data_IF_066921991704
#
_entry.id   IF_066921991704
#
_cell.length_a   1.000
_cell.length_b   1.000
_cell.length_c   1.000
_cell.angle_alpha   90.00
_cell.angle_beta   90.00
_cell.angle_gamma   90.00
#
_symmetry.space_group_name_H-M   'P 1'
#
loop_
_entity.id
_entity.type
_entity.pdbx_description
1 polymer ?
#
# COMPACT_ATOMS: atom_id res chain seq x y z
N UNK A 1 11.32 -0.15 9.30
CA UNK A 1 12.41 -0.32 8.92
C UNK A 1 12.29 -0.69 7.59
N UNK A 2 13.31 -0.71 6.83
CA UNK A 2 13.34 -1.31 5.36
C UNK A 2 14.19 -2.50 5.39
N UNK A 3 14.37 -3.29 4.07
CA UNK A 3 14.27 -4.25 3.67
C UNK A 3 16.08 -4.49 4.17
N UNK A 4 17.08 -3.67 3.51
CA UNK A 4 18.24 -3.76 3.31
C UNK A 4 18.80 -3.01 4.31
N UNK A 5 17.84 -2.45 5.23
CA UNK A 5 18.50 -1.33 6.47
C UNK A 5 19.66 -1.34 6.76
N UNK A 6 20.55 -0.56 6.02
CA UNK A 6 22.04 -0.63 5.82
C UNK A 6 22.68 -0.67 7.68
N UNK A 7 21.95 0.36 8.13
CA UNK A 7 22.62 1.20 9.02
C UNK A 7 22.58 -0.26 10.48
N UNK A 8 21.63 -0.95 10.18
CA UNK A 8 21.18 -2.55 11.00
C UNK A 8 20.40 -3.46 9.86
N UNK A 9 21.14 -4.46 9.34
CA UNK A 9 20.77 -5.42 8.83
C UNK A 9 20.37 -6.47 9.72
N UNK A 10 20.74 -6.46 10.44
CA UNK A 10 20.51 -7.94 11.76
C UNK A 10 18.80 -7.55 11.97
N UNK A 11 18.67 -6.11 12.61
CA UNK A 11 17.44 -5.53 12.00
C UNK A 11 16.48 -6.18 11.51
N UNK A 12 16.99 -5.65 10.20
CA UNK A 12 16.84 -5.99 9.14
C UNK A 12 15.68 -7.53 8.90
N UNK A 13 16.43 -7.83 9.11
CA UNK A 13 16.66 -9.46 9.11
C UNK A 13 15.22 -10.43 9.98
N UNK A 14 15.67 -9.21 11.19
CA UNK A 14 14.40 -9.53 12.61
C UNK A 14 13.08 -9.34 12.23
N UNK A 15 12.97 -7.87 11.68
CA UNK A 15 11.49 -7.28 10.85
C UNK A 15 11.24 -7.86 10.19
N UNK A 16 12.07 -8.84 8.99
CA UNK A 16 11.21 -9.82 7.98
C UNK A 16 11.02 -10.52 8.73
N UNK A 17 11.81 -11.29 9.80
CA UNK A 17 11.16 -12.17 10.42
C UNK A 17 9.51 -12.35 11.36
N UNK A 18 9.39 -11.24 11.91
CA UNK A 18 8.13 -10.45 12.43
C UNK A 18 7.26 -10.85 11.64
N UNK A 19 7.63 -10.30 10.64
CA UNK A 19 6.32 -9.87 9.38
C UNK A 19 5.59 -11.66 9.00
N UNK A 20 6.92 -12.10 8.59
CA UNK A 20 6.44 -13.90 8.03
C UNK A 20 5.56 -14.44 8.96
N UNK A 21 6.35 -14.54 10.79
CA UNK A 21 5.68 -15.39 11.50
C UNK A 21 4.12 -14.62 11.65
N UNK A 22 3.61 -13.05 11.60
CA UNK A 22 2.53 -12.65 11.68
C UNK A 22 1.76 -13.08 10.55
N UNK A 23 2.39 -13.07 9.08
CA UNK A 23 1.02 -13.61 7.73
C UNK A 23 0.81 -14.79 8.08
N UNK A 24 2.01 -15.50 8.88
CA UNK A 24 1.39 -17.73 9.22
C UNK A 24 0.45 -17.54 10.07
N UNK A 25 0.16 -16.29 11.06
CA UNK A 25 -0.74 -16.91 11.73
C UNK A 25 -1.79 -16.13 11.88
N UNK A 26 -1.69 -14.95 10.89
CA UNK A 26 -3.21 -14.35 10.38
C UNK A 26 -3.76 -16.13 8.95
N UNK A 27 -2.65 -16.25 8.42
CA UNK A 27 -3.18 -17.56 7.90
C UNK A 27 -3.37 -19.16 8.52
N UNK A 28 -3.53 -18.93 9.60
CA UNK A 28 -3.84 -19.93 10.59
C UNK A 28 -2.84 -21.16 10.41
N UNK A 29 -1.54 -21.01 9.55
CA UNK A 29 -0.26 -21.88 9.98
C UNK A 29 0.55 -21.81 11.34
N UNK A 30 0.79 -22.61 11.55
CA UNK A 30 1.89 -22.91 12.91
C UNK A 30 3.02 -21.51 12.52
N UNK A 31 3.00 -20.43 13.99
CA UNK A 31 3.78 -19.69 14.23
C UNK A 31 3.97 -19.48 15.32
N UNK A 32 5.44 -18.70 15.47
CA UNK A 32 6.11 -18.96 16.64
C UNK A 32 5.79 -17.63 17.03
N UNK A 33 4.46 -16.67 16.86
CA UNK A 33 3.91 -15.23 17.38
C UNK A 33 3.16 -15.92 18.64
N UNK A 34 3.12 -15.21 19.73
CA UNK A 34 2.76 -15.11 20.93
C UNK A 34 1.57 -13.96 21.33
N UNK A 35 0.88 -13.78 21.70
CA UNK A 35 0.14 -12.70 22.20
C UNK A 35 0.48 -11.34 22.98
N UNK A 36 1.68 -12.04 23.91
CA UNK A 36 2.61 -11.22 24.13
C UNK A 36 3.61 -9.79 23.21
N UNK A 37 4.19 -11.05 22.10
CA UNK A 37 4.94 -10.70 21.61
C UNK A 37 4.05 -9.42 20.15
N UNK A 38 3.02 -9.71 20.13
CA UNK A 38 1.72 -8.98 19.34
C UNK A 38 1.62 -7.93 19.86
N UNK A 39 1.35 -7.75 21.26
CA UNK A 39 1.31 -6.85 22.35
C UNK A 39 1.79 -5.75 22.13
N UNK A 40 3.29 -6.06 22.73
CA UNK A 40 4.76 -5.58 22.29
C UNK A 40 4.85 -4.24 21.18
N UNK A 41 4.61 -5.32 20.25
CA UNK A 41 5.10 -4.51 18.33
C UNK A 41 3.70 -3.47 18.33
N UNK A 42 2.47 -4.04 18.58
CA UNK A 42 1.59 -2.81 18.59
C UNK A 42 1.92 -1.96 19.23
N UNK A 43 2.52 -1.59 20.51
CA UNK A 43 2.58 -0.72 21.71
C UNK A 43 3.42 0.14 20.90
N UNK A 44 4.64 0.05 19.91
CA UNK A 44 5.59 0.77 19.52
C UNK A 44 5.15 0.61 17.70
N UNK A 45 3.77 0.58 17.99
CA UNK A 45 3.40 0.66 16.20
C UNK A 45 4.05 0.30 14.95
N UNK A 46 4.33 -0.96 15.22
CA UNK A 46 5.11 -1.90 14.36
C UNK A 46 4.22 -2.10 13.23
N UNK A 47 4.69 -1.22 11.43
CA UNK A 47 4.36 -2.21 10.44
C UNK A 47 4.55 -3.24 10.16
N UNK A 48 3.62 -4.29 10.39
CA UNK A 48 3.14 -5.43 9.74
C UNK A 48 3.63 -5.59 8.40
N UNK A 49 2.26 -4.44 7.97
CA UNK A 49 2.58 -4.65 6.28
C UNK A 49 2.99 -3.36 5.44
N UNK A 50 4.24 -3.27 5.25
CA UNK A 50 4.92 -1.96 4.39
C UNK A 50 4.38 -1.95 3.18
N UNK A 51 3.81 -2.58 2.68
CA UNK A 51 3.27 -2.30 1.26
C UNK A 51 1.98 -1.61 1.17
N UNK A 52 1.20 -2.24 2.19
CA UNK A 52 0.23 -1.15 2.97
C UNK A 52 0.21 0.07 3.19
N UNK A 53 1.04 0.01 3.95
CA UNK A 53 1.56 1.77 4.72
C UNK A 53 2.27 2.63 3.67
N UNK A 54 3.00 1.93 2.84
CA UNK A 54 3.27 3.19 1.38
C UNK A 54 1.73 3.34 0.78
N UNK A 55 0.98 2.34 0.16
CA UNK A 55 -0.14 2.53 -0.48
C UNK A 55 -0.98 3.85 0.49
N UNK A 56 -1.36 3.23 1.77
CA UNK A 56 -1.93 4.54 2.86
C UNK A 56 -1.47 5.79 2.66
N UNK A 57 0.25 5.87 2.64
CA UNK A 57 1.17 6.96 2.33
C UNK A 57 1.09 7.98 1.30
N UNK A 58 0.94 7.32 0.23
CA UNK A 58 0.64 7.79 -0.96
C UNK A 58 -0.77 8.12 -1.24
N UNK A 59 -1.90 7.63 -0.90
CA UNK A 59 -3.20 7.61 -0.74
C UNK A 59 -3.18 9.29 -0.07
N UNK A 60 -2.93 9.72 1.11
CA UNK A 60 -2.72 10.74 2.19
C UNK A 60 -2.35 11.59 0.95
N UNK A 61 -1.04 11.83 -0.04
CA UNK A 61 -0.51 12.29 -0.93
C UNK A 61 -1.34 12.68 -1.79
N UNK A 62 -2.09 11.68 -2.40
CA UNK A 62 -3.58 11.84 -3.35
C UNK A 62 -4.52 13.18 -3.01
N UNK A 63 -4.57 12.65 -1.91
CA UNK A 63 -5.71 13.79 -0.92
C UNK A 63 -5.52 14.70 -0.81
N UNK A 64 -4.24 15.26 -0.02
CA UNK A 64 -3.47 16.56 -0.03
C UNK A 64 -3.31 17.03 -1.56
N UNK A 65 -3.40 16.34 -2.76
CA UNK A 65 -2.94 16.89 -4.07
C UNK A 65 -4.29 17.29 -4.48
N UNK A 66 -5.19 16.81 -4.06
CA UNK A 66 -6.74 17.17 -4.43
C UNK A 66 -7.57 18.25 -4.25
N UNK A 67 -7.22 18.42 -2.78
CA UNK A 67 -7.42 19.43 -1.92
C UNK A 67 -6.71 20.72 -2.40
N UNK A 68 -5.38 20.61 -2.89
CA UNK A 68 -4.74 21.96 -3.62
C UNK A 68 -5.16 22.13 -5.43
N UNK A 69 -5.50 21.08 -5.57
CA UNK A 69 -5.74 20.97 -7.23
C UNK A 69 -7.35 21.29 -7.74
N UNK A 70 -8.33 20.37 -7.30
CA UNK A 70 -9.39 19.97 -7.16
C UNK A 70 -9.88 19.06 -8.26
N UNK A 71 -8.34 18.04 -8.22
CA UNK A 71 -8.13 17.22 -9.40
C UNK A 71 -7.95 15.96 -8.65
N UNK A 72 -7.48 14.78 -9.15
CA UNK A 72 -7.25 13.85 -8.53
C UNK A 72 -5.97 13.12 -10.23
N UNK A 73 -6.10 14.14 -11.53
CA UNK A 73 -5.65 14.13 -12.42
C UNK A 73 -3.77 14.44 -12.14
N UNK A 74 -3.35 13.69 -11.43
CA UNK A 74 -1.53 14.01 -11.13
C UNK A 74 -0.66 13.73 -12.56
N UNK A 75 -0.33 15.34 -13.23
CA UNK A 75 0.21 15.16 -14.27
C UNK A 75 1.82 14.26 -14.35
N UNK A 76 2.31 13.48 -15.21
CA UNK A 76 3.71 12.91 -15.31
C UNK A 76 4.74 14.04 -15.31
N UNK A 77 4.77 15.14 -14.92
CA UNK A 77 5.78 16.30 -14.89
C UNK A 77 5.53 16.69 -13.50
N UNK A 78 4.51 16.11 -12.32
CA UNK A 78 4.16 17.11 -11.47
C UNK A 78 5.58 16.68 -10.63
N UNK A 79 5.77 17.61 -10.00
CA UNK A 79 7.06 17.48 -8.73
C UNK A 79 7.09 16.23 -8.45
N UNK A 80 6.09 15.73 -7.50
CA UNK A 80 6.58 14.32 -6.91
C UNK A 80 6.40 13.37 -7.69
N UNK A 81 7.46 12.90 -8.46
CA UNK A 81 7.27 11.82 -9.62
C UNK A 81 6.44 10.78 -8.98
N UNK A 82 6.79 10.01 -7.47
CA UNK A 82 6.23 8.95 -6.98
C UNK A 82 4.48 8.81 -7.16
N UNK A 83 4.24 10.18 -7.05
CA UNK A 83 3.07 10.10 -6.45
C UNK A 83 2.26 10.06 -8.07
N UNK A 84 3.01 10.82 -9.32
CA UNK A 84 2.46 10.67 -10.67
C UNK A 84 2.54 9.35 -10.99
N UNK A 85 3.80 8.94 -10.50
CA UNK A 85 4.05 7.12 -11.21
C UNK A 85 3.14 6.20 -10.28
N UNK A 86 2.74 6.43 -8.75
CA UNK A 86 1.86 5.54 -8.04
C UNK A 86 0.21 5.92 -8.86
N UNK A 87 -0.54 6.67 -8.94
CA UNK A 87 -1.31 7.19 -9.97
C UNK A 87 -1.87 6.59 -11.18
N UNK A 88 -0.70 6.69 -11.59
CA UNK A 88 -0.50 5.61 -13.32
C UNK A 88 -0.50 4.09 -13.00
N UNK A 89 0.23 3.95 -11.66
CA UNK A 89 -0.08 2.32 -11.21
C UNK A 89 -1.31 1.87 -10.71
N UNK A 90 -2.18 2.93 -9.96
CA UNK A 90 -3.77 2.42 -9.96
C UNK A 90 -4.74 2.21 -10.74
N UNK A 91 -4.63 3.00 -11.97
CA UNK A 91 -5.56 3.24 -13.02
C UNK A 91 -5.04 1.56 -13.98
N UNK A 92 -3.10 1.03 -14.02
CA UNK A 92 -3.19 -0.05 -14.31
C UNK A 92 -3.81 -0.96 -14.01
N UNK A 93 -4.01 -1.08 -12.56
CA UNK A 93 -3.76 -2.18 -11.25
C UNK A 93 -5.56 -2.39 -11.11
N UNK A 94 -6.58 -1.32 -11.49
CA UNK A 94 -8.19 -1.45 -11.27
C UNK A 94 -8.21 -2.01 -13.19
N UNK A 95 -7.69 -1.25 -13.95
CA UNK A 95 -7.47 -2.38 -15.23
C UNK A 95 -7.61 -3.77 -15.31
N UNK A 96 -6.56 -4.15 -14.68
CA UNK A 96 -5.85 -5.46 -14.61
C UNK A 96 -7.28 -6.20 -14.05
N UNK A 97 -7.35 -5.56 -12.80
CA UNK A 97 -8.65 -6.00 -11.72
C UNK A 97 -10.31 -6.26 -12.45
N UNK A 98 -10.44 -5.13 -13.24
CA UNK A 98 -11.68 -5.55 -13.92
C UNK A 98 -12.43 -6.74 -15.11
N UNK A 99 -10.50 -6.48 -15.79
CA UNK A 99 -10.01 -7.86 -16.47
C UNK A 99 -10.28 -9.19 -16.04
N UNK A 100 -10.17 -9.45 -14.59
CA UNK A 100 -10.08 -10.77 -14.39
C UNK A 100 -8.46 -11.26 -14.39
N UNK A 101 -7.33 -10.24 -14.38
CA UNK A 101 -5.92 -10.49 -14.38
C UNK A 101 -5.73 -10.29 -12.71
N UNK A 102 -4.17 -10.73 -12.77
CA UNK A 102 -3.88 -11.02 -11.37
C UNK A 102 -3.49 -9.29 -11.34
N UNK A 103 -3.89 -8.68 -10.15
CA UNK A 103 -3.85 -7.60 -9.77
C UNK A 103 -3.56 -7.22 -8.53
N UNK A 104 -2.87 -6.10 -7.94
CA UNK A 104 -2.92 -6.09 -6.60
C UNK A 104 -3.76 -5.01 -5.77
N UNK A 105 -4.75 -4.46 -6.82
CA UNK A 105 -5.69 -3.86 -6.29
C UNK A 105 -6.73 -4.25 -5.79
N UNK A 106 -7.25 -4.35 -4.58
CA UNK A 106 -8.56 -4.95 -3.74
C UNK A 106 -9.35 -3.91 -3.69
N UNK A 107 -11.03 -4.65 -3.60
CA UNK A 107 -12.05 -3.89 -2.74
C UNK A 107 -12.16 -2.51 -2.21
N UNK A 108 -11.35 -2.69 -1.05
CA UNK A 108 -11.37 -1.91 -0.34
C UNK A 108 -10.44 -0.40 -0.75
N UNK A 109 -9.26 -0.83 -1.47
CA UNK A 109 -8.56 0.25 -2.56
C UNK A 109 -9.53 0.94 -3.18
N UNK A 110 -9.94 0.48 -4.30
CA UNK A 110 -10.94 0.89 -4.94
C UNK A 110 -12.29 1.64 -4.32
N UNK A 111 -12.45 0.80 -3.07
CA UNK A 111 -13.34 2.36 -2.62
C UNK A 111 -12.87 3.48 -1.92
N UNK A 112 -11.73 3.63 -1.45
CA UNK A 112 -11.24 4.67 -0.75
C UNK A 112 -10.89 5.53 -2.22
N UNK A 113 -10.32 5.01 -3.25
CA UNK A 113 -10.32 6.06 -4.37
C UNK A 113 -11.62 6.25 -4.81
N UNK A 114 -12.48 5.69 -4.78
CA UNK A 114 -13.96 6.29 -5.70
C UNK A 114 -14.53 7.48 -4.41
N UNK A 115 -13.97 7.14 -3.04
CA UNK A 115 -14.42 8.36 -2.11
C UNK A 115 -13.94 9.46 -2.42
N UNK A 116 -12.28 9.68 -2.72
CA UNK A 116 -12.17 11.00 -3.13
C UNK A 116 -12.46 11.46 -5.11
N UNK A 117 -13.76 10.83 -5.20
CA UNK A 117 -14.10 10.54 -7.47
C UNK A 117 -12.99 10.71 -7.93
N UNK A 118 -11.72 9.81 -6.97
CA UNK A 118 -10.89 9.12 -8.33
C UNK A 118 -10.76 9.16 -9.79
N UNK A 119 -10.45 9.87 -10.72
CA UNK A 119 -11.01 9.49 -12.34
C UNK A 119 -10.20 8.01 -12.47
N UNK A 120 -10.76 7.12 -12.82
CA UNK A 120 -9.86 5.88 -13.39
C UNK A 120 -9.54 6.05 -14.59
N UNK A 121 -10.30 6.93 -15.62
CA UNK A 121 -9.99 6.82 -17.12
C UNK A 121 -10.25 5.55 -17.74
N UNK A 122 -11.00 4.79 -17.57
CA UNK A 122 -11.89 3.40 -18.25
C UNK A 122 -12.44 3.97 -19.53
N UNK A 123 -11.50 3.79 -20.68
CA UNK A 123 -12.36 4.05 -21.40
C UNK A 123 -13.37 2.89 -21.81
N UNK A 124 -14.37 3.08 -22.11
CA UNK A 124 -15.53 1.99 -22.54
C UNK A 124 -15.25 1.17 -23.59
N UNK A 125 -14.63 -0.31 -23.41
CA UNK A 125 -14.91 -0.80 -23.88
C UNK A 125 -16.25 -1.14 -25.06
N UNK A 126 -16.13 -0.52 -26.12
CA UNK A 126 -17.36 -0.51 -27.03
C UNK A 126 -17.64 -1.71 -27.24
#
# INVERSE_FOLDING_TARGET
VPHTYPKNPQLARWVKRQRRQYKMLQSSQSSSMTPERLQLLNDVEFVWDSHEANWCEKYSALVEYKQQHNTCHVPSTFTDKKLATWVKCQRRQYKLFFQGRQSAMSQHRIRLLESIQFDWEVRPTK
#
